data_IF_010505243352
#
_entry.id   IF_010505243352
#
_cell.length_a   1.000
_cell.length_b   1.000
_cell.length_c   1.000
_cell.angle_alpha   90.00
_cell.angle_beta   90.00
_cell.angle_gamma   90.00
#
_symmetry.space_group_name_H-M   'P 1'
#
loop_
_entity.id
_entity.type
_entity.pdbx_description
1 polymer ?
#
# COMPACT_ATOMS: atom_id res chain seq x y z
N UNK A 1 12.73 8.48 12.98
CA UNK A 1 12.58 8.85 14.55
C UNK A 1 13.92 8.98 14.99
N UNK A 2 14.94 8.00 15.25
CA UNK A 2 16.38 8.83 15.30
C UNK A 2 16.78 9.89 14.45
N UNK A 3 16.50 10.21 13.62
CA UNK A 3 16.72 11.45 12.70
C UNK A 3 16.12 12.53 13.47
N UNK A 4 14.35 12.31 13.72
CA UNK A 4 13.59 13.05 14.41
C UNK A 4 14.30 13.37 15.98
N UNK A 5 14.47 11.97 16.35
CA UNK A 5 14.74 12.35 17.87
C UNK A 5 16.35 12.61 17.98
N UNK A 6 17.09 12.85 17.02
CA UNK A 6 18.62 13.17 17.30
C UNK A 6 18.45 14.59 16.00
N UNK A 7 17.59 14.84 15.81
CA UNK A 7 17.18 16.86 15.42
C UNK A 7 16.47 17.53 16.64
N UNK A 8 15.52 16.48 17.02
CA UNK A 8 15.21 16.97 18.61
C UNK A 8 16.37 17.36 19.83
N UNK A 9 17.01 15.96 19.64
CA UNK A 9 17.75 16.30 20.84
C UNK A 9 18.92 17.63 20.36
N UNK A 10 19.74 17.82 19.62
CA UNK A 10 20.02 18.51 18.92
C UNK A 10 19.51 20.31 18.82
N UNK A 11 18.31 20.45 18.77
CA UNK A 11 17.27 21.28 18.88
C UNK A 11 17.41 21.76 20.04
N UNK A 12 17.45 20.65 21.12
CA UNK A 12 17.55 20.99 22.38
C UNK A 12 18.89 21.46 23.13
N UNK A 13 19.33 20.56 22.73
CA UNK A 13 21.29 20.95 22.95
C UNK A 13 21.85 22.47 22.56
N UNK A 14 20.79 22.64 21.77
CA UNK A 14 21.38 23.53 20.87
C UNK A 14 20.60 25.15 21.53
N UNK A 15 19.57 24.63 21.82
CA UNK A 15 18.62 25.97 22.38
C UNK A 15 18.89 26.05 24.25
N UNK A 16 19.54 24.87 24.56
CA UNK A 16 20.02 24.99 26.06
C UNK A 16 21.47 25.62 25.93
N UNK A 17 22.75 25.55 25.26
CA UNK A 17 23.54 26.43 24.73
C UNK A 17 23.42 27.85 24.55
N UNK A 18 22.01 28.11 23.63
CA UNK A 18 21.87 29.42 23.50
C UNK A 18 21.27 30.27 23.79
N UNK A 19 20.63 29.85 25.17
CA UNK A 19 19.49 30.61 25.99
C UNK A 19 19.75 30.46 27.11
N UNK A 20 20.87 30.02 27.57
CA UNK A 20 20.99 29.43 29.03
C UNK A 20 19.57 29.12 30.04
N UNK A 21 18.71 28.62 29.35
CA UNK A 21 17.82 28.12 30.22
C UNK A 21 17.98 26.56 30.28
N UNK A 22 17.65 26.46 31.75
CA UNK A 22 17.43 24.95 32.45
C UNK A 22 16.73 24.28 31.00
N UNK A 23 16.77 23.20 31.06
CA UNK A 23 16.58 21.71 30.15
C UNK A 23 15.02 21.69 30.21
N UNK A 24 14.77 21.38 31.34
CA UNK A 24 13.15 21.22 31.81
C UNK A 24 12.11 22.52 30.99
N UNK A 25 12.48 23.68 31.12
CA UNK A 25 11.62 24.51 30.60
C UNK A 25 11.85 25.15 28.96
N UNK A 26 12.82 24.64 28.67
CA UNK A 26 13.48 23.87 26.82
C UNK A 26 12.44 22.74 26.74
N UNK A 27 12.09 21.81 26.98
CA UNK A 27 11.44 20.83 26.96
C UNK A 27 10.03 21.23 27.12
N UNK A 28 9.71 21.87 28.07
CA UNK A 28 7.93 22.37 28.62
C UNK A 28 7.41 23.73 27.21
N UNK A 29 8.77 24.21 26.36
CA UNK A 29 8.15 25.13 25.75
C UNK A 29 7.94 24.47 23.74
N UNK A 30 8.70 23.33 24.04
CA UNK A 30 8.66 22.12 22.93
C UNK A 30 7.22 21.58 23.47
N UNK A 31 6.71 21.17 24.24
CA UNK A 31 5.60 20.25 24.59
C UNK A 31 6.39 18.80 24.14
N UNK A 32 7.74 18.52 24.92
CA UNK A 32 8.11 16.99 24.96
C UNK A 32 8.20 16.79 26.86
N UNK A 33 7.53 15.84 27.24
CA UNK A 33 7.49 15.57 28.68
C UNK A 33 9.24 14.85 28.89
N UNK A 34 9.62 15.21 29.73
CA UNK A 34 10.90 14.86 30.14
C UNK A 34 11.49 13.63 30.41
N UNK A 35 10.32 13.53 31.03
CA UNK A 35 10.67 11.29 30.83
C UNK A 35 11.17 10.51 29.51
N UNK A 36 10.51 11.30 28.60
CA UNK A 36 10.36 11.28 27.09
C UNK A 36 11.95 11.57 26.77
N UNK A 37 12.03 12.39 26.94
CA UNK A 37 13.60 13.68 26.25
C UNK A 37 14.55 12.47 27.05
N UNK A 38 14.89 12.20 28.42
CA UNK A 38 15.28 11.56 29.09
C UNK A 38 15.59 10.09 28.76
N UNK A 39 14.49 9.22 28.04
CA UNK A 39 14.32 8.00 27.92
C UNK A 39 15.06 7.89 26.38
N UNK A 40 15.00 9.42 25.60
CA UNK A 40 15.85 8.88 24.26
C UNK A 40 17.39 9.26 24.49
N UNK A 41 17.93 9.54 25.62
CA UNK A 41 18.86 9.81 25.88
C UNK A 41 19.53 8.50 26.67
N UNK A 42 19.22 7.67 27.26
CA UNK A 42 19.25 6.32 28.08
C UNK A 42 18.65 5.27 26.95
N UNK A 43 19.78 4.83 26.60
CA UNK A 43 19.84 3.50 25.59
C UNK A 43 18.88 2.56 27.27
N UNK A 44 17.78 2.78 26.82
CA UNK A 44 16.88 1.46 28.02
C UNK A 44 17.26 -0.20 27.43
N UNK A 45 17.69 -0.68 28.35
CA UNK A 45 17.99 -2.02 28.13
C UNK A 45 15.82 -2.95 27.87
N UNK A 46 15.07 -2.53 26.81
CA UNK A 46 13.99 -2.66 27.27
C UNK A 46 14.10 -4.06 27.41
N UNK A 47 14.14 -4.65 28.48
CA UNK A 47 13.21 -5.63 29.18
C UNK A 47 13.92 -7.08 28.69
N UNK A 48 15.16 -7.67 29.04
CA UNK A 48 15.52 -8.62 29.00
C UNK A 48 15.42 -9.33 27.15
N UNK A 49 14.63 -9.10 26.75
CA UNK A 49 14.54 -9.58 25.45
C UNK A 49 14.83 -9.13 24.01
N UNK A 50 15.85 -9.42 24.08
CA UNK A 50 16.61 -8.55 22.60
C UNK A 50 15.99 -9.39 21.98
N UNK A 51 15.41 -8.96 20.55
CA UNK A 51 15.27 -9.68 19.40
C UNK A 51 17.26 -10.06 18.25
N UNK A 52 17.13 -11.21 18.38
CA UNK A 52 18.73 -11.07 17.83
C UNK A 52 18.34 -11.13 16.06
N UNK A 53 17.22 -10.84 15.60
CA UNK A 53 16.55 -10.38 14.70
C UNK A 53 16.76 -9.70 13.44
N UNK A 54 16.98 -8.45 14.41
CA UNK A 54 17.35 -6.79 14.25
C UNK A 54 18.25 -6.33 14.61
N UNK A 55 19.02 -5.41 14.19
CA UNK A 55 19.86 -4.62 14.64
C UNK A 55 19.09 -3.41 15.03
N UNK A 56 19.95 -2.44 16.31
CA UNK A 56 19.52 -1.38 16.66
C UNK A 56 18.95 -0.32 15.58
N UNK A 57 19.78 -0.48 14.80
CA UNK A 57 19.52 0.89 13.55
C UNK A 57 18.16 0.04 13.19
N UNK A 58 18.15 -0.71 12.15
CA UNK A 58 17.03 -1.47 11.43
C UNK A 58 15.75 -1.24 12.64
N UNK A 59 15.79 -1.14 13.93
CA UNK A 59 14.48 -0.97 14.75
C UNK A 59 13.84 0.38 14.65
N UNK A 60 15.33 1.54 14.43
CA UNK A 60 14.74 2.81 14.54
C UNK A 60 14.44 3.04 13.15
N UNK A 61 14.98 2.50 12.04
CA UNK A 61 14.87 2.19 10.37
C UNK A 61 13.10 2.26 10.56
N UNK A 62 12.79 1.35 11.05
CA UNK A 62 11.10 0.63 11.52
C UNK A 62 10.48 1.56 11.69
N UNK A 63 10.37 2.12 13.17
CA UNK A 63 9.92 3.03 13.97
C UNK A 63 9.70 4.38 13.05
N UNK A 64 11.10 5.28 12.56
CA UNK A 64 10.96 6.48 11.68
C UNK A 64 10.03 5.85 10.40
N UNK A 65 10.09 4.69 9.68
CA UNK A 65 9.51 4.75 8.81
C UNK A 65 7.71 4.70 9.16
N UNK A 66 7.56 3.89 9.98
CA UNK A 66 6.28 4.01 10.65
C UNK A 66 5.74 5.09 11.16
N UNK A 67 6.42 6.45 11.59
CA UNK A 67 6.16 7.63 11.67
C UNK A 67 5.98 8.62 10.72
N UNK A 68 6.74 8.37 9.30
CA UNK A 68 6.59 8.88 7.91
C UNK A 68 5.11 8.34 7.53
N UNK A 69 4.98 7.57 7.68
CA UNK A 69 3.75 6.61 6.78
C UNK A 69 2.70 6.22 8.16
N UNK A 70 1.55 6.71 8.55
CA UNK A 70 1.12 6.42 9.52
C UNK A 70 -0.22 5.24 9.23
N UNK A 71 -0.34 5.42 7.88
CA UNK A 71 -1.80 4.52 7.74
C UNK A 71 -0.82 3.14 7.20
N UNK A 72 0.05 2.71 7.20
CA UNK A 72 0.78 1.53 6.55
C UNK A 72 1.12 0.39 7.74
N UNK A 73 0.57 -0.17 7.14
CA UNK A 73 0.10 -2.11 7.73
C UNK A 73 1.44 -2.36 8.30
N UNK A 74 2.38 -3.01 8.94
CA UNK A 74 3.08 -4.14 9.40
C UNK A 74 4.02 -4.67 7.94
N UNK A 75 3.03 -5.09 7.41
CA UNK A 75 3.03 -5.89 5.94
C UNK A 75 3.73 -4.98 4.86
N UNK A 76 3.06 -3.99 4.93
CA UNK A 76 3.33 -3.25 4.25
C UNK A 76 4.64 -2.57 3.96
N UNK A 77 4.72 -2.00 5.47
CA UNK A 77 6.39 -1.49 5.83
C UNK A 77 7.26 -2.44 5.34
N UNK A 78 7.38 -3.60 6.13
CA UNK A 78 8.36 -4.49 5.58
C UNK A 78 8.40 -4.62 4.29
N UNK A 79 7.35 -4.89 3.51
CA UNK A 79 7.54 -5.31 2.13
C UNK A 79 8.03 -4.07 1.18
N UNK A 80 7.96 -2.73 1.37
CA UNK A 80 8.45 -1.49 1.29
C UNK A 80 9.71 -1.33 1.64
N UNK A 81 9.86 -1.52 2.65
CA UNK A 81 11.34 -1.51 3.06
C UNK A 81 12.77 -2.40 2.15
N UNK A 82 11.68 -3.32 2.45
CA UNK A 82 12.88 -4.74 1.51
C UNK A 82 12.88 -4.23 -0.04
N UNK A 83 11.75 -3.77 -0.93
CA UNK A 83 11.17 -2.93 -2.39
C UNK A 83 12.39 -1.82 -2.47
N UNK A 84 12.70 -1.10 -1.31
CA UNK A 84 13.13 0.26 -1.36
C UNK A 84 14.61 0.59 -1.17
N UNK A 85 15.57 -1.01 -1.01
CA UNK A 85 16.43 -1.31 -0.23
C UNK A 85 17.04 -0.24 1.02
N UNK A 86 15.81 0.14 2.23
CA UNK A 86 15.93 0.68 3.56
C UNK A 86 16.38 -0.11 4.21
N UNK A 87 15.54 -1.37 4.56
CA UNK A 87 16.17 -2.18 5.70
C UNK A 87 15.53 -3.47 4.93
N UNK A 88 16.44 -5.17 5.11
CA UNK A 88 15.87 -6.25 4.51
C UNK A 88 15.51 -6.60 6.41
N UNK A 89 13.87 -6.62 6.50
CA UNK A 89 13.73 -6.83 7.60
C UNK A 89 12.00 -8.04 7.32
N UNK A 90 11.98 -8.70 8.14
CA UNK A 90 10.74 -9.67 7.78
C UNK A 90 9.59 -8.91 8.45
N UNK A 91 8.32 -9.18 8.22
CA UNK A 91 6.78 -8.74 8.49
C UNK A 91 7.09 -9.43 9.74
N UNK A 92 6.99 -10.43 10.44
CA UNK A 92 7.32 -10.89 11.52
C UNK A 92 8.09 -9.61 12.68
N UNK A 93 9.44 -9.25 12.12
CA UNK A 93 10.62 -8.52 13.15
C UNK A 93 9.95 -7.34 12.91
N UNK A 94 9.52 -6.79 11.63
CA UNK A 94 8.73 -4.97 11.95
C UNK A 94 7.61 -5.57 12.65
N UNK A 95 6.42 -6.47 13.41
CA UNK A 95 5.49 -6.36 13.64
C UNK A 95 6.00 -6.14 15.28
N UNK A 96 7.00 -6.89 15.62
CA UNK A 96 8.03 -7.45 16.87
C UNK A 96 7.85 -5.59 17.36
N UNK A 97 8.84 -5.11 16.96
CA UNK A 97 9.29 -3.78 16.89
C UNK A 97 8.39 -2.38 16.65
N UNK A 98 7.07 -2.80 16.22
CA UNK A 98 6.25 -1.76 16.18
C UNK A 98 5.11 -2.25 17.45
N UNK A 99 5.34 -3.13 17.82
CA UNK A 99 4.57 -3.72 19.32
C UNK A 99 5.42 -3.33 20.56
N UNK A 100 6.74 -3.52 20.68
CA UNK A 100 7.34 -2.96 21.97
C UNK A 100 7.30 -1.64 21.61
N UNK A 101 7.27 -0.33 20.61
CA UNK A 101 6.60 1.01 20.52
C UNK A 101 5.66 1.35 20.51
N UNK A 102 4.31 0.34 20.81
CA UNK A 102 2.91 0.99 21.13
C UNK A 102 2.52 0.93 19.43
N UNK A 103 2.92 1.26 18.31
CA UNK A 103 2.99 1.19 17.40
C UNK A 103 2.24 0.39 16.29
N UNK A 104 1.52 -0.15 16.92
CA UNK A 104 0.71 -1.42 16.25
C UNK A 104 -1.14 -0.80 16.57
N UNK A 105 -1.72 -1.02 15.67
CA UNK A 105 -2.99 -0.94 15.68
C UNK A 105 -3.78 -2.39 15.68
N UNK A 106 -4.50 -2.69 16.18
CA UNK A 106 -4.94 -4.05 16.62
C UNK A 106 -6.36 -3.85 15.36
N UNK A 107 -6.43 -4.01 14.71
CA UNK A 107 -7.77 -4.43 13.78
C UNK A 107 -8.33 -5.86 14.03
N UNK A 108 -9.39 -5.80 14.34
CA UNK A 108 -10.56 -6.44 14.46
C UNK A 108 -10.49 -7.73 13.03
N UNK A 109 -10.14 -8.61 12.95
CA UNK A 109 -10.37 -9.77 12.01
C UNK A 109 -11.70 -9.93 12.11
N UNK A 110 -11.82 -10.19 10.53
CA UNK A 110 -13.27 -10.64 10.22
C UNK A 110 -13.35 -11.26 9.36
N UNK A 111 -13.57 -12.83 9.82
CA UNK A 111 -12.94 -14.07 9.13
C UNK A 111 -14.36 -14.24 8.50
N UNK A 112 -13.91 -14.48 6.59
CA UNK A 112 -14.45 -14.53 5.48
C UNK A 112 -14.40 -15.67 4.99
N UNK A 113 -15.41 -16.81 5.16
CA UNK A 113 -15.83 -18.01 4.32
C UNK A 113 -15.38 -18.06 2.71
N UNK A 114 -14.64 -18.11 2.63
CA UNK A 114 -13.91 -18.46 0.71
C UNK A 114 -15.29 -19.83 0.33
N UNK A 115 -16.18 -19.19 -0.47
CA UNK A 115 -16.51 -19.99 -1.67
C UNK A 115 -15.43 -20.21 -3.04
N UNK A 116 -15.58 -21.24 -3.28
CA UNK A 116 -14.51 -21.12 -4.42
C UNK A 116 -15.58 -20.11 -5.88
N UNK A 117 -14.57 -19.99 -5.99
CA UNK A 117 -14.20 -18.64 -7.19
C UNK A 117 -12.88 -18.91 -7.89
N UNK A 118 -13.57 -19.16 -9.13
CA UNK A 118 -12.34 -19.26 -10.37
C UNK A 118 -11.44 -17.54 -10.18
N UNK A 119 -10.33 -18.10 -10.25
CA UNK A 119 -9.51 -17.28 -10.39
C UNK A 119 -8.80 -17.44 -11.50
N UNK A 120 -8.48 -15.88 -12.24
CA UNK A 120 -7.72 -15.95 -13.32
C UNK A 120 -6.20 -16.05 -13.33
N UNK A 121 -5.15 -16.96 -13.63
CA UNK A 121 -4.11 -17.16 -13.32
C UNK A 121 -2.49 -16.60 -14.41
N UNK A 122 -3.57 -15.46 -14.90
CA UNK A 122 -2.35 -14.72 -15.84
C UNK A 122 -3.40 -13.05 -16.11
N UNK A 123 -2.96 -12.50 -16.32
CA UNK A 123 -3.40 -10.87 -16.84
C UNK A 123 -4.31 -11.28 -18.03
N UNK A 124 -5.29 -10.17 -18.00
CA UNK A 124 -6.18 -10.13 -19.19
C UNK A 124 -7.46 -10.92 -19.35
N UNK A 125 -7.26 -12.30 -18.55
CA UNK A 125 -8.48 -12.90 -18.70
C UNK A 125 -10.00 -12.70 -18.29
N UNK A 126 -10.11 -11.71 -17.19
CA UNK A 126 -11.31 -11.65 -16.70
C UNK A 126 -10.67 -9.99 -16.39
N UNK A 127 -11.52 -9.18 -17.30
CA UNK A 127 -11.83 -7.97 -16.58
C UNK A 127 -13.13 -7.33 -15.85
N UNK A 128 -13.14 -6.79 -14.46
CA UNK A 128 -14.54 -6.28 -13.91
C UNK A 128 -14.40 -4.69 -14.27
N UNK A 129 -16.20 -4.73 -14.41
CA UNK A 129 -16.49 -3.20 -14.88
C UNK A 129 -17.37 -2.58 -14.44
N UNK A 130 -16.86 -1.26 -13.12
CA UNK A 130 -18.14 -0.88 -12.83
C UNK A 130 -18.42 0.84 -12.59
N UNK A 131 -19.25 0.92 -12.26
CA UNK A 131 -19.69 2.42 -12.44
C UNK A 131 -19.88 3.16 -10.89
N UNK A 132 -19.12 3.74 -10.14
CA UNK A 132 -19.47 4.58 -8.88
C UNK A 132 -19.82 6.34 -9.55
N UNK A 133 -20.87 7.06 -8.43
CA UNK A 133 -21.12 7.95 -8.27
C UNK A 133 -19.62 8.87 -7.71
N UNK A 134 -19.62 10.26 -8.64
CA UNK A 134 -18.75 10.87 -7.73
C UNK A 134 -18.96 12.26 -7.68
N UNK A 135 -19.33 12.88 -6.60
CA UNK A 135 -19.66 14.23 -6.31
C UNK A 135 -18.69 15.75 -6.33
N UNK A 136 -18.91 16.08 -7.23
CA UNK A 136 -18.23 17.64 -7.74
C UNK A 136 -18.88 19.18 -7.43
N UNK A 137 -18.68 19.55 -6.45
CA UNK A 137 -19.26 21.02 -6.18
C UNK A 137 -20.81 20.45 -6.40
N UNK A 138 -21.62 19.67 -5.54
CA UNK A 138 -22.71 19.96 -5.70
C UNK A 138 -23.27 18.88 -6.67
N UNK A 139 -22.74 18.23 -8.04
CA UNK A 139 -23.02 17.64 -8.62
C UNK A 139 -22.61 16.35 -9.13
N UNK A 140 -23.57 15.41 -9.37
CA UNK A 140 -23.08 14.17 -9.76
C UNK A 140 -22.47 13.47 -11.08
N UNK A 141 -21.50 12.80 -11.27
CA UNK A 141 -20.63 12.31 -12.65
C UNK A 141 -20.66 10.96 -11.89
N UNK A 142 -19.89 10.07 -13.26
CA UNK A 142 -19.80 8.93 -12.74
C UNK A 142 -18.48 8.32 -12.79
N UNK A 143 -17.69 7.63 -12.33
CA UNK A 143 -16.67 7.02 -13.09
C UNK A 143 -16.96 5.26 -13.05
N UNK A 144 -16.55 4.97 -14.23
CA UNK A 144 -16.31 3.74 -14.88
C UNK A 144 -15.05 3.19 -14.75
N UNK A 145 -15.03 2.06 -14.22
CA UNK A 145 -13.63 1.46 -14.10
C UNK A 145 -13.70 0.08 -15.10
N UNK A 146 -12.34 -0.39 -15.27
CA UNK A 146 -12.41 -1.52 -15.78
C UNK A 146 -10.74 -1.80 -15.03
N UNK A 147 -10.88 -3.00 -14.28
CA UNK A 147 -10.31 -3.50 -13.33
C UNK A 147 -9.68 -4.82 -13.73
N UNK A 148 -8.24 -5.32 -14.00
CA UNK A 148 -8.26 -6.63 -14.17
C UNK A 148 -7.89 -7.56 -13.20
N UNK A 149 -8.40 -8.85 -13.14
CA UNK A 149 -9.36 -9.35 -11.71
C UNK A 149 -7.63 -9.92 -11.24
N UNK A 150 -6.85 -10.77 -12.35
CA UNK A 150 -5.28 -11.02 -11.43
C UNK A 150 -4.61 -10.24 -10.96
N UNK A 151 -4.46 -8.89 -11.34
CA UNK A 151 -3.30 -8.04 -11.04
C UNK A 151 -3.77 -6.78 -10.11
N UNK A 152 -5.14 -6.60 -10.18
CA UNK A 152 -5.71 -5.68 -9.61
C UNK A 152 -5.74 -4.17 -10.90
N UNK A 153 -4.79 -4.26 -11.61
CA UNK A 153 -4.36 -3.10 -12.43
C UNK A 153 -5.93 -2.26 -12.90
N UNK A 154 -6.06 -0.96 -12.94
CA UNK A 154 -6.94 -0.61 -13.45
C UNK A 154 -6.69 -0.03 -15.09
N UNK A 155 -7.20 -1.25 -15.72
CA UNK A 155 -6.83 -1.30 -17.25
C UNK A 155 -7.28 0.03 -17.73
N UNK A 156 -8.83 0.48 -17.24
CA UNK A 156 -9.15 2.20 -18.06
C UNK A 156 -9.88 2.31 -17.20
N UNK A 157 -9.84 3.86 -17.45
CA UNK A 157 -10.86 4.29 -16.30
C UNK A 157 -11.81 5.96 -17.00
N UNK A 158 -12.73 6.37 -17.03
CA UNK A 158 -13.43 7.92 -17.07
C UNK A 158 -13.79 8.14 -16.53
N UNK A 159 -14.44 9.57 -16.07
CA UNK A 159 -15.28 10.13 -15.57
C UNK A 159 -16.13 10.84 -16.66
N UNK A 160 -17.32 10.30 -16.15
CA UNK A 160 -18.78 10.86 -17.40
C UNK A 160 -19.54 11.58 -16.69
N UNK A 161 -20.07 12.35 -17.93
CA UNK A 161 -21.37 12.89 -17.61
C UNK A 161 -22.62 12.68 -17.37
N UNK A 162 -22.79 11.10 -18.10
CA UNK A 162 -23.96 10.47 -18.09
C UNK A 162 -23.61 8.99 -18.05
N UNK A 163 -24.60 8.10 -17.22
CA UNK A 163 -24.36 6.86 -16.99
C UNK A 163 -25.00 5.70 -17.85
N UNK A 164 -25.54 6.29 -18.91
CA UNK A 164 -25.92 5.97 -20.53
C UNK A 164 -25.31 4.41 -20.99
N UNK A 165 -26.10 3.83 -21.57
CA UNK A 165 -25.17 2.94 -22.20
C UNK A 165 -24.35 3.21 -23.34
N UNK A 166 -24.64 4.04 -24.27
CA UNK A 166 -23.90 4.61 -25.02
C UNK A 166 -22.07 5.11 -24.12
N UNK A 167 -22.74 5.66 -23.62
CA UNK A 167 -21.29 6.53 -22.91
C UNK A 167 -20.50 5.12 -22.60
N UNK A 168 -20.64 4.21 -21.94
CA UNK A 168 -19.88 2.91 -21.39
C UNK A 168 -19.61 2.16 -22.12
N UNK A 169 -20.13 1.96 -23.29
CA UNK A 169 -20.11 1.81 -24.18
C UNK A 169 -18.86 2.21 -25.21
N UNK A 170 -18.94 3.76 -25.22
CA UNK A 170 -17.89 4.51 -25.59
C UNK A 170 -16.32 4.09 -24.77
N UNK A 171 -16.36 3.87 -23.55
CA UNK A 171 -15.17 3.79 -22.72
C UNK A 171 -15.17 2.36 -22.87
N UNK A 172 -15.72 1.60 -23.26
CA UNK A 172 -15.53 -0.19 -23.34
C UNK A 172 -14.47 -0.37 -24.52
N UNK A 173 -14.94 0.77 -25.50
CA UNK A 173 -14.04 0.45 -26.74
C UNK A 173 -12.72 1.20 -26.67
N UNK A 174 -12.73 2.32 -25.98
CA UNK A 174 -11.41 2.76 -25.15
C UNK A 174 -10.54 1.63 -25.01
N UNK A 175 -11.22 0.96 -23.75
CA UNK A 175 -10.67 0.04 -22.92
C UNK A 175 -9.51 -1.03 -23.84
N UNK A 176 -10.34 -1.59 -24.94
CA UNK A 176 -10.26 -2.49 -25.62
C UNK A 176 -9.42 -1.97 -26.61
N UNK A 177 -9.10 -1.25 -27.22
CA UNK A 177 -8.17 -0.46 -27.62
C UNK A 177 -6.89 -0.34 -27.31
N UNK A 178 -6.69 -0.13 -26.04
CA UNK A 178 -5.82 0.38 -25.19
C UNK A 178 -5.07 -1.08 -24.89
N UNK A 179 -6.19 -2.23 -24.42
CA UNK A 179 -5.68 -3.46 -24.56
C UNK A 179 -4.94 -4.46 -25.82
N UNK A 180 -5.39 -3.99 -27.01
CA UNK A 180 -4.73 -4.38 -28.04
C UNK A 180 -3.46 -3.86 -28.60
N UNK A 181 -3.16 -2.64 -28.11
CA UNK A 181 -1.72 -2.13 -27.95
C UNK A 181 -0.84 -3.13 -27.25
N UNK A 182 -1.22 -3.36 -26.22
CA UNK A 182 -0.23 -4.07 -25.75
C UNK A 182 -0.19 -6.07 -25.39
N UNK A 183 -1.24 -6.25 -25.89
CA UNK A 183 -2.03 -8.50 -25.69
C UNK A 183 -2.86 -8.25 -26.82
N UNK A 184 -2.82 -9.52 -27.23
CA UNK A 184 -3.75 -10.28 -28.06
C UNK A 184 -4.85 -11.11 -26.83
N UNK A 185 -4.93 -10.41 -25.88
CA UNK A 185 -5.71 -11.60 -24.71
C UNK A 185 -7.05 -11.05 -25.25
N UNK A 186 -8.06 -11.42 -25.36
CA UNK A 186 -9.64 -11.01 -25.08
C UNK A 186 -10.36 -11.38 -23.71
N UNK A 187 -10.07 -10.39 -22.92
CA UNK A 187 -10.21 -10.88 -21.47
C UNK A 187 -12.38 -10.58 -21.61
N UNK A 188 -12.66 -11.90 -20.11
CA UNK A 188 -14.48 -11.64 -20.04
C UNK A 188 -14.83 -10.64 -19.27
N UNK A 189 -15.72 -9.58 -19.71
CA UNK A 189 -16.05 -8.09 -19.23
C UNK A 189 -16.92 -8.82 -18.49
N UNK A 190 -16.74 -8.73 -17.03
CA UNK A 190 -17.51 -9.03 -15.96
C UNK A 190 -18.62 -7.81 -15.33
N UNK A 191 -19.68 -7.59 -15.41
CA UNK A 191 -20.34 -6.15 -15.19
C UNK A 191 -20.88 -6.84 -14.22
N UNK A 192 -21.74 -5.78 -12.72
CA UNK A 192 -23.56 -5.95 -12.42
C UNK A 192 -24.30 -6.18 -13.71
N UNK A 193 -25.43 -5.90 -13.25
CA UNK A 193 -27.10 -6.02 -13.88
C UNK A 193 -27.27 -4.40 -14.09
N UNK A 194 -26.84 -3.34 -13.93
CA UNK A 194 -27.11 -1.59 -14.36
C UNK A 194 -27.49 -1.74 -15.69
N UNK A 195 -28.05 -0.64 -15.34
CA UNK A 195 -29.00 -0.30 -16.88
C UNK A 195 -28.03 0.09 -18.08
N UNK A 196 -26.76 0.80 -17.63
CA UNK A 196 -25.39 1.05 -18.10
C UNK A 196 -24.88 -0.19 -19.16
N UNK A 197 -25.02 -1.43 -18.75
CA UNK A 197 -24.44 -2.74 -19.00
C UNK A 197 -24.94 -3.73 -19.79
N UNK A 198 -26.50 -3.29 -19.69
CA UNK A 198 -27.75 -4.25 -20.01
C UNK A 198 -27.59 -3.52 -21.61
N UNK A 199 -27.36 -2.50 -21.53
CA UNK A 199 -27.94 -1.69 -22.52
C UNK A 199 -27.24 -2.20 -24.10
N UNK A 200 -28.16 -1.65 -25.09
CA UNK A 200 -27.94 -2.38 -26.17
C UNK A 200 -25.84 -1.45 -26.73
N UNK A 201 -26.51 -0.40 -26.64
CA UNK A 201 -24.75 -0.06 -27.30
C UNK A 201 -23.53 -0.50 -26.11
N UNK A 202 -23.54 -0.77 -24.75
CA UNK A 202 -22.41 -1.37 -24.53
C UNK A 202 -22.30 -2.67 -24.79
N UNK A 203 -23.83 -3.55 -25.41
CA UNK A 203 -23.35 -5.02 -25.37
C UNK A 203 -23.05 -5.11 -27.11
N UNK A 204 -23.31 -3.92 -28.03
CA UNK A 204 -23.04 -4.11 -29.44
C UNK A 204 -21.34 -4.30 -29.55
N UNK A 205 -20.74 -2.98 -28.54
CA UNK A 205 -19.19 -2.77 -28.82
C UNK A 205 -18.56 -4.34 -28.56
N UNK A 206 -18.70 -4.41 -27.30
CA UNK A 206 -18.35 -6.29 -26.90
C UNK A 206 -18.65 -6.77 -27.88
N UNK A 207 -19.48 -7.15 -28.55
CA UNK A 207 -19.83 -8.02 -29.46
C UNK A 207 -19.02 -7.81 -30.89
N UNK A 208 -18.86 -6.79 -31.31
CA UNK A 208 -17.96 -6.63 -32.70
C UNK A 208 -16.22 -5.96 -32.22
N UNK A 209 -15.90 -6.57 -30.92
CA UNK A 209 -15.03 -6.79 -30.60
C UNK A 209 -14.67 -8.17 -30.10
N UNK A 210 -15.70 -9.17 -30.16
CA UNK A 210 -15.43 -10.60 -30.12
C UNK A 210 -15.30 -10.96 -28.82
N UNK A 211 -15.72 -10.31 -28.00
CA UNK A 211 -15.53 -10.11 -26.33
C UNK A 211 -16.55 -10.58 -25.57
N UNK A 212 -16.24 -11.05 -24.89
CA UNK A 212 -18.00 -12.07 -23.95
C UNK A 212 -18.30 -11.09 -22.35
N UNK A 213 -19.44 -10.62 -22.32
CA UNK A 213 -19.86 -10.13 -21.34
C UNK A 213 -20.20 -11.37 -20.56
N UNK A 214 -19.76 -11.13 -19.45
CA UNK A 214 -20.51 -12.13 -18.13
C UNK A 214 -21.25 -11.15 -16.95
N UNK A 215 -22.40 -11.43 -16.64
CA UNK A 215 -23.16 -10.98 -15.97
C UNK A 215 -23.33 -11.56 -14.41
N UNK A 216 -23.17 -11.08 -13.37
CA UNK A 216 -23.22 -11.28 -11.92
C UNK A 216 -24.36 -12.35 -11.66
N UNK A 217 -24.61 -13.03 -10.65
CA UNK A 217 -25.95 -13.54 -10.54
C UNK A 217 -26.63 -12.38 -10.00
N UNK A 218 -28.04 -12.42 -9.59
CA UNK A 218 -28.71 -11.51 -8.61
C UNK A 218 -28.55 -12.09 -7.55
N UNK A 219 -28.41 -10.77 -6.55
CA UNK A 219 -28.37 -10.91 -5.24
C UNK A 219 -26.75 -11.40 -4.84
N UNK A 220 -25.65 -11.58 -6.06
CA UNK A 220 -24.05 -11.94 -5.28
C UNK A 220 -23.02 -11.20 -5.77
N UNK A 221 -23.13 -9.97 -5.15
CA UNK A 221 -22.36 -8.87 -5.03
C UNK A 221 -20.60 -9.32 -5.05
N UNK A 222 -20.13 -10.69 -4.12
CA UNK A 222 -19.72 -10.86 -4.00
C UNK A 222 -17.97 -11.06 -5.13
N UNK A 223 -19.10 -11.57 -6.62
CA UNK A 223 -19.18 -11.71 -7.54
C UNK A 223 -17.90 -10.53 -8.38
N UNK A 224 -18.37 -9.04 -7.59
CA UNK A 224 -17.88 -8.29 -8.43
C UNK A 224 -16.71 -7.65 -7.26
N UNK A 225 -17.14 -7.80 -6.19
CA UNK A 225 -15.98 -7.90 -5.14
C UNK A 225 -14.73 -7.12 -5.45
N UNK A 226 -14.45 -7.17 -6.29
CA UNK A 226 -12.48 -6.79 -6.76
C UNK A 226 -13.03 -5.32 -7.04
N UNK A 227 -13.74 -4.97 -8.34
CA UNK A 227 -14.32 -3.86 -8.52
C UNK A 227 -14.59 -2.78 -7.27
N UNK A 228 -15.22 -3.66 -6.90
CA UNK A 228 -16.25 -2.19 -5.50
C UNK A 228 -15.32 -2.20 -4.42
N UNK A 229 -14.08 -3.18 -4.15
CA UNK A 229 -13.16 -2.66 -3.42
C UNK A 229 -12.15 -1.76 -4.10
N UNK A 230 -11.86 -2.09 -4.72
CA UNK A 230 -10.92 -1.00 -5.82
C UNK A 230 -11.79 0.68 -5.71
N UNK A 231 -13.13 0.72 -6.10
CA UNK A 231 -13.47 1.81 -6.29
C UNK A 231 -13.67 2.35 -5.24
N UNK A 232 -14.03 1.43 -4.04
CA UNK A 232 -13.87 2.07 -1.92
C UNK A 232 -13.01 2.91 -2.00
N UNK A 233 -12.13 2.32 -2.44
CA UNK A 233 -10.52 2.79 -2.41
C UNK A 233 -10.24 3.70 -3.08
N UNK A 234 -10.45 4.23 -4.16
CA UNK A 234 -10.29 5.36 -5.13
C UNK A 234 -11.66 6.56 -4.69
N UNK A 235 -12.73 6.28 -4.13
CA UNK A 235 -13.46 6.87 -3.24
C UNK A 235 -13.01 7.90 -2.25
N UNK A 236 -12.59 7.00 -1.29
CA UNK A 236 -11.46 7.65 -0.01
C UNK A 236 -10.54 8.84 -0.32
N UNK A 237 -10.26 8.16 -1.73
CA UNK A 237 -8.81 9.12 -1.84
C UNK A 237 -9.40 10.25 -3.02
N UNK A 238 -10.63 9.95 -3.44
CA UNK A 238 -10.95 11.57 -4.01
C UNK A 238 -11.67 12.25 -2.96
N UNK A 239 -12.57 11.60 -2.39
CA UNK A 239 -13.12 12.26 -1.09
C UNK A 239 -12.02 13.12 -0.14
N UNK A 240 -11.35 12.72 -0.22
CA UNK A 240 -10.03 13.50 0.82
C UNK A 240 -9.05 14.82 -0.44
N UNK A 241 -9.42 14.70 -0.82
CA UNK A 241 -8.93 15.70 -2.50
C UNK A 241 -10.17 17.07 -2.36
N UNK A 242 -9.27 17.92 -2.82
CA UNK A 242 -9.80 19.54 -3.10
C UNK A 242 -10.01 19.52 -4.70
N UNK A 243 -11.17 19.20 -4.76
CA UNK A 243 -11.56 18.84 -6.46
C UNK A 243 -12.88 20.61 -6.60
N UNK A 244 -12.09 21.09 -7.53
CA UNK A 244 -12.88 22.49 -7.91
C UNK A 244 -13.88 22.45 -8.98
N UNK A 245 -13.88 21.40 -9.76
CA UNK A 245 -14.55 21.20 -11.18
C UNK A 245 -14.42 20.45 -11.62
N UNK A 246 -14.75 20.06 -13.08
CA UNK A 246 -14.92 18.87 -13.78
C UNK A 246 -13.21 18.66 -14.57
N UNK A 247 -12.81 19.48 -14.95
CA UNK A 247 -11.70 18.99 -15.38
C UNK A 247 -10.77 18.41 -14.41
N UNK A 248 -10.52 19.73 -13.25
CA UNK A 248 -9.65 18.84 -12.41
C UNK A 248 -10.01 18.12 -11.56
N UNK A 249 -11.33 17.44 -11.38
CA UNK A 249 -11.97 16.12 -11.48
C UNK A 249 -10.95 15.07 -11.99
N UNK A 250 -11.46 15.26 -13.50
CA UNK A 250 -10.56 14.35 -14.22
C UNK A 250 -9.03 14.23 -14.27
N UNK A 251 -8.21 15.03 -13.85
CA UNK A 251 -7.15 15.10 -13.56
C UNK A 251 -6.20 14.23 -12.31
N UNK A 252 -7.12 15.36 -11.36
CA UNK A 252 -7.38 13.98 -10.08
C UNK A 252 -7.43 12.93 -10.02
N UNK A 253 -8.50 12.31 -10.21
CA UNK A 253 -8.53 10.54 -10.46
C UNK A 253 -7.64 9.90 -11.41
N UNK A 254 -6.95 10.81 -12.69
CA UNK A 254 -6.22 10.18 -13.08
C UNK A 254 -4.78 9.70 -12.39
N UNK A 255 -4.38 10.90 -11.05
CA UNK A 255 -3.89 10.97 -10.90
C UNK A 255 -3.68 10.08 -9.46
N UNK A 256 -4.56 9.99 -8.76
CA UNK A 256 -5.24 8.85 -8.28
C UNK A 256 -5.10 7.66 -8.60
N UNK A 257 -5.33 7.14 -9.95
CA UNK A 257 -5.26 5.88 -10.40
C UNK A 257 -4.29 5.01 -10.76
N UNK A 258 -3.00 6.58 -11.18
CA UNK A 258 -1.74 6.53 -11.40
C UNK A 258 -1.09 6.12 -10.30
N UNK A 259 -1.52 6.04 -9.02
CA UNK A 259 -1.16 5.71 -7.41
C UNK A 259 -1.15 4.33 -7.16
N UNK A 260 -3.02 4.45 -7.61
CA UNK A 260 -3.58 3.22 -7.19
C UNK A 260 -2.50 2.10 -8.14
N UNK A 261 -1.98 2.15 -8.96
CA UNK A 261 -1.52 1.05 -9.96
C UNK A 261 -0.06 0.72 -9.80
N UNK A 262 0.69 2.11 -9.48
CA UNK A 262 2.03 2.22 -9.67
C UNK A 262 2.34 2.05 -8.24
N UNK A 263 2.27 2.99 -7.32
CA UNK A 263 2.47 3.02 -5.81
C UNK A 263 2.09 2.35 -5.17
N UNK A 264 0.62 1.83 -4.93
CA UNK A 264 0.08 1.34 -3.86
C UNK A 264 -0.01 -0.12 -3.81
N UNK A 265 0.73 -0.63 -2.75
CA UNK A 265 0.70 -1.90 -2.56
C UNK A 265 -0.50 -2.99 -2.28
N UNK A 266 -0.95 -3.90 -2.64
CA UNK A 266 -1.93 -4.86 -2.40
C UNK A 266 -1.67 -5.87 -1.51
N UNK A 267 -2.19 -6.09 -0.53
CA UNK A 267 -1.59 -7.49 0.19
C UNK A 267 -2.41 -8.57 -0.20
N UNK A 268 -3.49 -8.92 -1.00
CA UNK A 268 -3.68 -9.87 -2.13
C UNK A 268 -3.08 -10.41 -3.29
N UNK A 269 -1.73 -9.11 -3.49
CA UNK A 269 -0.69 -9.63 -4.26
C UNK A 269 0.81 -9.06 -3.62
N UNK A 270 0.54 -10.32 -2.45
CA UNK A 270 1.76 -10.00 -1.97
C UNK A 270 2.74 -8.60 -1.45
N UNK A 271 1.89 -7.36 -1.81
CA UNK A 271 2.27 -6.14 -1.06
C UNK A 271 3.17 -5.80 -2.50
N UNK A 272 3.08 -6.25 -3.84
CA UNK A 272 3.48 -5.92 -4.77
C UNK A 272 2.18 -5.22 -5.26
N UNK A 273 2.50 -3.86 -6.56
CA UNK A 273 1.67 -2.98 -6.89
C UNK A 273 0.87 -3.70 -7.82
N UNK A 274 -0.09 -3.20 -8.46
CA UNK A 274 -1.18 -4.08 -9.51
C UNK A 274 0.16 -3.44 -11.26
N UNK A 275 0.71 -2.66 -11.34
CA UNK A 275 1.87 -2.71 -12.18
C UNK A 275 3.07 -3.90 -12.31
N UNK A 276 3.12 -3.93 -11.26
CA UNK A 276 4.19 -4.98 -10.98
C UNK A 276 3.92 -6.33 -11.40
N UNK A 277 2.55 -7.19 -11.12
CA UNK A 277 1.42 -8.02 -11.51
C UNK A 277 1.33 -7.77 -13.06
N UNK A 278 0.44 -6.68 -13.67
CA UNK A 278 0.34 -6.51 -14.73
C UNK A 278 1.25 -6.56 -16.02
N UNK A 279 2.29 -5.92 -15.28
CA UNK A 279 3.48 -5.99 -16.44
C UNK A 279 5.14 -6.25 -16.41
N UNK A 280 4.64 -6.82 -15.28
CA UNK A 280 5.82 -7.15 -14.69
C UNK A 280 6.40 -8.92 -14.22
N UNK A 281 7.05 -9.52 -13.95
CA UNK A 281 7.12 -10.56 -13.47
C UNK A 281 7.06 -11.21 -11.46
N UNK A 282 6.12 -11.28 -11.21
CA UNK A 282 5.70 -11.07 -9.75
C UNK A 282 6.58 -11.92 -9.29
N UNK A 283 6.80 -13.23 -10.04
CA UNK A 283 7.56 -14.13 -8.86
C UNK A 283 8.98 -13.50 -8.65
N UNK A 284 9.29 -13.13 -9.82
CA UNK A 284 11.30 -12.44 -9.76
C UNK A 284 11.04 -11.27 -8.65
N UNK A 285 10.40 -10.40 -8.43
CA UNK A 285 10.59 -9.69 -7.45
C UNK A 285 10.23 -10.34 -5.89
N UNK A 286 9.15 -11.33 -6.33
CA UNK A 286 9.20 -12.00 -5.18
C UNK A 286 10.58 -12.93 -4.61
N UNK A 287 10.92 -13.70 -5.57
CA UNK A 287 12.48 -14.04 -5.38
C UNK A 287 13.51 -13.46 -4.72
N UNK A 288 13.56 -12.09 -5.31
CA UNK A 288 14.21 -10.97 -4.97
C UNK A 288 14.42 -10.52 -3.61
N UNK A 289 13.13 -9.92 -2.94
CA UNK A 289 12.95 -9.98 -1.23
C UNK A 289 13.34 -10.89 -0.52
N UNK A 290 12.71 -12.36 -1.30
CA UNK A 290 13.45 -13.40 -0.57
C UNK A 290 15.15 -13.75 -0.08
N UNK A 291 15.47 -13.74 -1.40
CA UNK A 291 17.29 -13.00 -1.64
C UNK A 291 17.69 -12.03 -0.46
N UNK A 292 17.23 -10.90 -0.31
CA UNK A 292 17.11 -9.43 0.00
C UNK A 292 17.34 -9.93 1.73
N UNK A 293 16.41 -10.71 2.34
CA UNK A 293 15.84 -11.40 3.26
C UNK A 293 16.63 -12.15 4.26
N UNK A 294 16.96 -13.40 3.55
CA UNK A 294 18.09 -13.92 3.49
C UNK A 294 20.01 -13.77 3.45
N UNK A 295 20.11 -12.91 2.91
CA UNK A 295 21.45 -11.96 2.69
C UNK A 295 21.70 -11.46 4.16
N UNK A 296 20.67 -10.64 4.54
CA UNK A 296 20.14 -9.72 5.38
C UNK A 296 20.62 -10.89 6.61
N UNK A 297 20.08 -11.99 6.73
CA UNK A 297 19.68 -12.81 7.82
C UNK A 297 21.18 -13.12 8.43
N UNK A 298 22.18 -13.44 6.95
CA UNK A 298 23.42 -14.43 7.55
C UNK A 298 24.17 -12.92 7.46
N UNK A 299 24.42 -11.97 7.29
CA UNK A 299 25.18 -11.01 7.96
C UNK A 299 24.95 -10.69 9.22
N UNK A 300 23.71 -10.63 9.84
CA UNK A 300 23.34 -10.59 11.27
C UNK A 300 23.90 -11.30 12.01
N UNK A 301 23.86 -12.68 11.39
CA UNK A 301 24.48 -13.79 11.90
C UNK A 301 25.94 -13.92 12.10
N UNK A 302 26.45 -13.22 11.49
CA UNK A 302 28.02 -12.84 11.38
C UNK A 302 28.57 -11.85 12.64
N UNK A 303 27.79 -10.89 11.97
CA UNK A 303 27.85 -9.58 13.32
C UNK A 303 27.59 -9.99 14.72
N UNK A 304 26.39 -10.53 14.87
CA UNK A 304 26.60 -11.04 16.31
C UNK A 304 27.22 -12.09 17.01
N UNK A 305 27.98 -13.15 16.10
CA UNK A 305 28.94 -14.13 16.34
C UNK A 305 30.10 -12.95 16.88
N UNK A 306 30.85 -12.14 15.90
CA UNK A 306 31.65 -11.00 16.27
C UNK A 306 31.51 -10.21 17.38
N UNK A 307 30.20 -9.89 17.76
CA UNK A 307 30.16 -8.56 18.96
C UNK A 307 30.40 -9.99 20.69
N UNK A 308 30.00 -11.06 20.21
CA UNK A 308 29.94 -12.05 21.26
C UNK A 308 31.35 -12.41 21.40
N UNK A 309 32.31 -12.64 20.31
CA UNK A 309 33.54 -12.92 21.08
C UNK A 309 33.84 -11.53 21.29
N UNK A 310 33.70 -10.53 20.83
CA UNK A 310 34.54 -9.41 21.06
C UNK A 310 34.28 -9.14 22.66
N UNK A 311 33.12 -9.24 23.29
CA UNK A 311 32.62 -9.55 24.92
C UNK A 311 33.18 -10.59 25.67
N UNK A 312 33.90 -11.31 25.51
CA UNK A 312 34.05 -12.46 25.80
C UNK A 312 35.86 -12.18 26.21
N UNK A 313 36.15 -11.62 25.05
CA UNK A 313 38.15 -11.13 25.02
C UNK A 313 37.69 -9.42 25.83
N UNK A 314 36.73 -8.79 26.24
CA UNK A 314 37.01 -7.52 27.29
C UNK A 314 36.13 -8.07 28.63
N UNK A 315 35.88 -8.89 28.84
CA UNK A 315 35.55 -9.42 30.17
C UNK A 315 37.11 -10.71 30.56
N UNK A 316 37.72 -11.38 29.85
CA UNK A 316 38.95 -11.87 30.41
C UNK A 316 40.21 -11.00 30.59
N UNK A 317 40.01 -9.81 30.49
CA UNK A 317 40.86 -8.85 31.35
C UNK A 317 40.76 -7.81 32.07
N UNK A 318 39.70 -8.40 33.09
CA UNK A 318 39.51 -7.58 34.10
C UNK A 318 39.15 -9.24 35.55
N UNK A 319 39.76 -10.00 35.71
CA UNK A 319 40.73 -10.70 36.63
C UNK A 319 41.56 -10.76 37.11
#
# INVERSE_FOLDING_TARGET
MRYLISEVLETVNTAVLRTAYPIRKILAMLGIAPSSYYSWLTPRAIDGRFNPFALRDEEWLIVGFKMKHPNLGFREIAYTMIDEDIAYVSPSTVYAVLRRHGLVTTRKEKIFLSKERYHPVRPDEIWQCDIMYVKVKGRFFYLIVFIDVFSRYITHHALLRSMDADSAGLEAQKAIETLRKDSLAEPVIQTDNGSSFIGYDFRIVLRQNGLTQKRIHPHTPEQNGIVERANRTLRDMIDSSVVMNYQDACSTIAGIVHFYNNERRHSSLKYLTPAQYYRGNPDEFLKTREIKIEMARMIRKERNMKERKGGEVAGASHN
#
